data_IF_967773275455
#
_entry.id   IF_967773275455
#
_cell.length_a   1.000
_cell.length_b   1.000
_cell.length_c   1.000
_cell.angle_alpha   90.00
_cell.angle_beta   90.00
_cell.angle_gamma   90.00
#
_symmetry.space_group_name_H-M   'P 1'
#
loop_
_entity.id
_entity.type
_entity.pdbx_description
1 polymer ?
#
# COMPACT_ATOMS: atom_id res chain seq x y z
N UNK A 1 12.07 18.30 5.21
CA UNK A 1 13.23 16.96 5.67
C UNK A 1 13.09 15.93 4.63
N UNK A 2 13.24 15.35 3.60
CA UNK A 2 12.76 14.45 3.04
C UNK A 2 12.84 13.32 3.40
N UNK A 3 12.73 11.61 2.37
CA UNK A 3 13.36 10.80 2.66
C UNK A 3 14.91 10.70 3.14
N UNK A 4 14.84 9.70 4.01
CA UNK A 4 16.09 9.29 4.01
C UNK A 4 17.50 9.67 2.85
N UNK A 5 18.86 10.53 3.38
CA UNK A 5 19.21 10.82 2.32
C UNK A 5 20.46 9.65 2.01
N UNK A 6 20.64 8.57 1.32
CA UNK A 6 21.82 7.38 1.44
C UNK A 6 22.73 7.58 0.76
N UNK A 7 22.66 8.95 -0.21
CA UNK A 7 24.36 9.57 -1.11
C UNK A 7 24.78 9.90 -0.50
N UNK A 8 24.60 10.86 0.68
CA UNK A 8 25.47 11.20 1.75
C UNK A 8 26.37 10.19 2.83
N UNK A 9 25.67 9.08 2.95
CA UNK A 9 25.36 8.45 4.33
C UNK A 9 24.80 6.70 4.12
N UNK A 10 25.84 6.14 3.46
CA UNK A 10 25.30 4.61 3.70
C UNK A 10 26.52 3.43 2.65
N UNK A 11 27.05 4.10 1.60
CA UNK A 11 27.43 4.15 0.32
C UNK A 11 28.87 4.38 0.29
N UNK A 12 29.66 4.07 -0.66
CA UNK A 12 31.13 4.50 -1.44
C UNK A 12 30.78 5.11 -2.37
N UNK A 13 30.03 4.55 -3.30
CA UNK A 13 30.18 5.74 -4.70
C UNK A 13 28.36 5.30 -5.43
N UNK A 14 27.60 6.20 -4.50
CA UNK A 14 26.24 6.39 -5.19
C UNK A 14 25.98 7.04 -6.09
N UNK A 15 25.35 6.45 -7.54
CA UNK A 15 24.68 7.66 -8.45
C UNK A 15 23.35 8.55 -7.81
N UNK A 16 22.27 8.30 -8.26
CA UNK A 16 21.33 9.00 -8.36
C UNK A 16 20.41 8.27 -7.15
N UNK A 17 19.37 8.54 -6.36
CA UNK A 17 18.52 7.89 -5.38
C UNK A 17 17.11 8.03 -5.92
N UNK A 18 16.12 7.13 -6.07
CA UNK A 18 14.73 7.30 -6.54
C UNK A 18 13.87 6.91 -5.15
N UNK A 19 13.63 7.77 -4.52
CA UNK A 19 12.76 7.44 -3.69
C UNK A 19 10.93 7.20 -4.62
N UNK A 20 10.84 5.89 -3.89
CA UNK A 20 9.88 4.89 -4.26
C UNK A 20 8.54 5.13 -3.12
N UNK A 21 7.38 5.15 -3.14
CA UNK A 21 6.34 4.50 -1.69
C UNK A 21 5.53 3.47 -2.42
N UNK A 22 5.20 2.49 -1.65
CA UNK A 22 4.10 1.51 -1.85
C UNK A 22 3.37 1.43 -0.86
N UNK A 23 2.09 2.21 -1.27
CA UNK A 23 0.83 1.45 -0.46
C UNK A 23 0.43 -0.08 -0.83
N UNK A 24 0.58 -0.41 0.55
CA UNK A 24 0.05 -2.03 0.31
C UNK A 24 -1.36 -1.93 1.43
N UNK A 25 -2.58 -2.60 0.71
CA UNK A 25 -3.69 -2.59 0.97
C UNK A 25 -4.12 -4.30 1.62
N UNK A 26 -5.18 -4.47 1.88
CA UNK A 26 -6.28 -5.70 2.27
C UNK A 26 -5.73 -6.86 0.87
N UNK A 27 -5.85 -6.24 0.13
CA UNK A 27 -6.33 -6.81 -1.50
C UNK A 27 -4.42 -7.91 -1.53
N UNK A 28 -3.53 -7.19 -0.49
CA UNK A 28 -2.38 -8.74 -0.57
C UNK A 28 -2.60 -9.75 0.28
N UNK A 29 -3.33 -8.66 1.64
CA UNK A 29 -3.60 -10.29 2.73
C UNK A 29 -4.39 -11.44 2.45
N UNK A 30 -5.87 -10.43 1.39
CA UNK A 30 -6.56 -11.98 0.70
C UNK A 30 -5.86 -12.65 -0.10
N UNK A 31 -4.80 -11.88 -0.91
CA UNK A 31 -4.30 -13.09 -1.79
C UNK A 31 -3.46 -14.37 -1.28
N UNK A 32 -2.65 -13.28 0.04
CA UNK A 32 -1.42 -14.40 0.50
C UNK A 32 -2.13 -15.77 1.22
N UNK A 33 -3.14 -15.18 1.83
CA UNK A 33 -4.15 -16.15 2.62
C UNK A 33 -5.22 -17.30 1.35
N UNK A 34 -5.23 -16.72 0.59
CA UNK A 34 -6.04 -17.14 -0.44
C UNK A 34 -4.86 -18.48 -1.36
N UNK A 35 -3.76 -17.94 -1.72
CA UNK A 35 -2.63 -18.86 -2.50
C UNK A 35 -2.13 -20.05 -1.40
N UNK A 36 -2.26 -19.51 -0.05
CA UNK A 36 -1.73 -20.74 0.94
C UNK A 36 -2.88 -21.35 1.12
N UNK A 37 -4.15 -21.22 0.96
CA UNK A 37 -5.39 -22.08 1.42
C UNK A 37 -5.94 -21.90 2.60
N UNK A 38 -5.69 -20.64 3.16
CA UNK A 38 -6.74 -20.14 4.46
C UNK A 38 -7.87 -20.29 4.24
N UNK A 39 -8.84 -20.90 5.19
CA UNK A 39 -10.51 -21.08 5.39
C UNK A 39 -10.92 -19.50 5.58
N UNK A 40 -9.69 -18.65 6.39
CA UNK A 40 -10.39 -17.34 6.92
C UNK A 40 -9.12 -16.43 6.21
N UNK A 41 -10.15 -14.99 5.74
CA UNK A 41 -9.54 -14.32 5.14
C UNK A 41 -9.50 -12.85 6.19
N UNK A 42 -8.87 -11.47 6.28
CA UNK A 42 -8.56 -10.44 6.83
C UNK A 42 -9.96 -9.71 6.56
N UNK A 43 -11.01 -10.07 5.75
CA UNK A 43 -12.20 -8.93 5.26
C UNK A 43 -12.89 -8.78 6.27
N UNK A 44 -13.70 -7.13 6.55
CA UNK A 44 -14.44 -6.83 7.90
C UNK A 44 -15.77 -7.97 7.81
N UNK A 45 -16.13 -8.44 6.64
CA UNK A 45 -17.47 -9.54 6.17
C UNK A 45 -16.89 -10.79 7.61
N UNK A 46 -15.65 -11.39 7.47
CA UNK A 46 -15.04 -12.55 8.29
C UNK A 46 -15.18 -12.40 9.49
N UNK A 47 -14.83 -10.64 9.82
CA UNK A 47 -14.43 -10.47 11.13
C UNK A 47 -16.11 -10.08 11.92
N UNK A 48 -16.86 -9.94 11.15
CA UNK A 48 -18.40 -9.87 11.50
C UNK A 48 -18.87 -11.10 11.79
N UNK A 49 -18.48 -12.02 11.06
CA UNK A 49 -18.85 -13.31 11.33
C UNK A 49 -18.20 -14.01 12.75
N UNK A 50 -17.20 -13.88 12.79
CA UNK A 50 -16.19 -13.89 14.24
C UNK A 50 -16.60 -13.55 15.21
N UNK A 51 -17.35 -11.93 15.47
CA UNK A 51 -18.17 -10.84 16.60
C UNK A 51 -19.03 -12.49 16.71
N UNK A 52 -20.29 -12.55 16.08
CA UNK A 52 -21.41 -13.14 16.19
C UNK A 52 -21.25 -14.82 17.05
N UNK A 53 -20.31 -15.18 16.44
CA UNK A 53 -20.11 -16.67 16.67
C UNK A 53 -19.27 -16.76 17.97
N UNK A 54 -18.45 -15.46 18.63
CA UNK A 54 -18.24 -15.63 20.03
C UNK A 54 -19.13 -14.83 20.71
N UNK A 55 -20.79 -14.55 20.45
CA UNK A 55 -21.58 -13.83 21.04
C UNK A 55 -21.09 -12.89 21.63
N UNK A 56 -20.60 -11.50 21.02
CA UNK A 56 -19.56 -10.35 21.03
C UNK A 56 -21.14 -9.60 21.55
N UNK A 57 -20.92 -8.50 22.26
CA UNK A 57 -22.18 -7.72 22.84
C UNK A 57 -22.84 -7.10 22.01
N UNK A 58 -23.87 -7.59 21.78
CA UNK A 58 -25.43 -7.22 20.88
C UNK A 58 -25.76 -5.89 20.94
N UNK A 59 -25.41 -5.59 22.30
CA UNK A 59 -25.49 -4.22 22.57
C UNK A 59 -24.35 -2.82 21.94
N UNK A 60 -23.34 -3.51 21.18
CA UNK A 60 -22.34 -2.59 20.56
C UNK A 60 -22.89 -1.72 19.62
N UNK A 61 -23.39 -0.41 19.42
CA UNK A 61 -23.77 0.63 18.00
C UNK A 61 -23.49 -0.30 17.16
N UNK A 62 -21.85 -0.26 17.01
CA UNK A 62 -21.42 -0.71 15.47
C UNK A 62 -22.00 -1.67 14.82
N UNK A 63 -21.56 -2.91 15.93
CA UNK A 63 -22.62 -4.11 15.14
C UNK A 63 -23.97 -4.11 15.08
N UNK A 64 -25.14 -3.17 15.89
CA UNK A 64 -25.78 -2.88 15.47
C UNK A 64 -26.26 -2.61 14.27
N UNK A 65 -25.56 -1.64 13.58
CA UNK A 65 -25.82 -0.86 12.58
C UNK A 65 -25.36 -1.35 11.42
N UNK A 66 -24.02 -2.45 11.56
CA UNK A 66 -23.40 -3.20 10.75
C UNK A 66 -25.00 -4.44 10.27
N UNK A 67 -25.42 -5.12 11.71
CA UNK A 67 -26.39 -5.65 11.37
C UNK A 67 -27.89 -5.37 10.25
N UNK A 68 -27.72 -4.37 10.69
CA UNK A 68 -29.64 -3.26 10.02
C UNK A 68 -29.10 -3.04 8.32
N UNK A 69 -27.94 -2.64 8.68
CA UNK A 69 -27.46 -2.48 7.13
C UNK A 69 -27.62 -3.82 6.05
N UNK A 70 -27.13 -4.81 6.56
CA UNK A 70 -27.12 -6.17 6.07
C UNK A 70 -28.60 -6.72 6.18
N UNK A 71 -29.55 -6.83 6.57
CA UNK A 71 -30.51 -6.84 6.74
C UNK A 71 -31.45 -5.77 5.32
N UNK A 72 -31.25 -4.71 5.46
CA UNK A 72 -31.34 -3.69 4.24
C UNK A 72 -30.93 -3.75 3.31
N UNK A 73 -30.07 -5.10 2.93
CA UNK A 73 -29.48 -5.93 1.82
C UNK A 73 -28.43 -4.33 0.95
N UNK A 74 -27.71 -3.71 1.90
CA UNK A 74 -26.61 -3.16 1.99
C UNK A 74 -25.55 -3.80 0.93
N UNK A 75 -24.49 -3.19 0.15
CA UNK A 75 -23.47 -3.72 -0.46
C UNK A 75 -22.02 -3.76 0.83
N UNK A 76 -21.94 -2.51 1.25
CA UNK A 76 -21.33 -2.12 2.40
C UNK A 76 -21.79 -2.27 3.33
N UNK A 77 -22.79 -3.02 4.39
CA UNK A 77 -22.68 -2.50 5.40
C UNK A 77 -21.76 -3.39 6.30
N UNK A 78 -20.02 -4.50 6.13
CA UNK A 78 -19.70 -4.76 6.43
C UNK A 78 -18.31 -3.67 6.76
N UNK A 79 -18.42 -2.53 6.30
CA UNK A 79 -16.95 -1.51 6.18
C UNK A 79 -17.60 -0.24 7.59
N UNK A 80 -16.91 -1.17 8.45
CA UNK A 80 -16.42 -1.05 9.76
C UNK A 80 -16.50 1.15 9.56
N UNK A 81 -15.71 1.40 8.84
CA UNK A 81 -15.55 3.02 9.00
C UNK A 81 -16.17 3.60 8.37
N UNK A 82 -16.69 3.05 7.30
CA UNK A 82 -18.59 3.90 6.75
C UNK A 82 -19.51 3.68 8.29
N UNK A 83 -19.50 2.95 8.47
CA UNK A 83 -20.33 2.51 9.35
C UNK A 83 -20.51 3.78 10.70
N UNK A 84 -19.25 3.63 11.22
CA UNK A 84 -18.80 4.90 12.06
C UNK A 84 -18.83 6.44 11.62
N UNK A 85 -18.64 6.55 10.25
CA UNK A 85 -18.61 7.52 9.46
C UNK A 85 -20.46 7.86 9.67
N UNK A 86 -21.27 7.36 9.21
CA UNK A 86 -22.42 7.59 9.58
C UNK A 86 -23.12 7.31 10.93
N UNK A 87 -22.58 6.88 11.61
CA UNK A 87 -23.40 6.97 13.10
C UNK A 87 -22.60 8.12 13.19
N UNK A 88 -21.62 8.87 13.51
CA UNK A 88 -21.67 10.18 13.73
C UNK A 88 -21.79 11.11 12.80
N UNK A 89 -22.01 11.20 11.69
CA UNK A 89 -23.05 12.25 11.06
C UNK A 89 -24.53 12.30 11.16
N UNK A 90 -24.79 11.20 11.75
CA UNK A 90 -26.49 11.30 12.19
C UNK A 90 -26.24 11.86 13.56
N UNK A 91 -25.17 11.71 15.02
CA UNK A 91 -25.65 11.79 16.06
C UNK A 91 -23.63 12.26 16.53
N UNK A 92 -23.40 13.64 15.99
CA UNK A 92 -22.05 14.61 16.64
C UNK A 92 -21.45 13.80 18.24
N UNK A 93 -22.60 13.56 19.34
CA UNK A 93 -22.24 13.94 20.26
C UNK A 93 -21.91 12.39 20.56
N UNK A 94 -22.67 11.44 20.18
CA UNK A 94 -22.19 10.32 20.64
C UNK A 94 -20.45 9.69 20.27
N UNK A 95 -19.76 10.32 19.70
CA UNK A 95 -18.37 10.47 19.20
C UNK A 95 -17.61 9.69 20.79
N UNK A 96 -17.68 9.71 21.66
CA UNK A 96 -17.40 9.50 23.11
C UNK A 96 -17.80 8.06 23.21
N UNK A 97 -19.31 7.63 23.07
CA UNK A 97 -19.76 6.37 22.92
C UNK A 97 -19.17 5.88 21.72
N UNK A 98 -18.99 5.77 20.63
CA UNK A 98 -18.36 5.27 19.31
C UNK A 98 -17.17 4.87 19.92
N UNK A 99 -16.12 5.95 20.54
CA UNK A 99 -14.89 5.40 20.71
C UNK A 99 -14.56 4.55 21.73
N UNK A 100 -15.71 4.39 22.64
CA UNK A 100 -15.66 3.31 23.61
C UNK A 100 -15.99 2.03 22.96
N UNK A 101 -17.35 2.02 21.81
CA UNK A 101 -17.54 0.64 20.93
C UNK A 101 -16.40 0.03 19.91
N UNK A 102 -15.46 1.49 19.79
CA UNK A 102 -14.32 1.16 18.58
C UNK A 102 -13.44 0.22 19.45
N UNK A 103 -12.86 0.59 20.67
CA UNK A 103 -12.11 -0.29 21.39
C UNK A 103 -12.64 -1.68 22.00
N UNK A 104 -13.64 -1.49 22.24
CA UNK A 104 -14.19 -2.96 22.48
C UNK A 104 -13.97 -3.61 21.29
N UNK A 105 -14.27 -3.42 20.17
CA UNK A 105 -14.11 -4.37 18.99
C UNK A 105 -12.54 -4.57 18.12
N UNK A 106 -11.92 -3.35 19.00
CA UNK A 106 -10.23 -3.49 18.55
C UNK A 106 -9.44 -4.85 18.99
N UNK A 107 -10.04 -5.26 20.62
CA UNK A 107 -9.88 -6.22 21.14
C UNK A 107 -10.13 -7.54 20.41
N UNK A 108 -11.92 -7.32 20.06
CA UNK A 108 -11.79 -8.82 19.03
C UNK A 108 -11.24 -9.17 17.83
N UNK A 109 -11.27 -7.79 17.39
CA UNK A 109 -10.25 -7.98 15.85
C UNK A 109 -9.04 -8.42 16.20
N UNK A 110 -8.22 -7.85 17.13
CA UNK A 110 -6.48 -8.96 17.30
C UNK A 110 -7.08 -10.26 17.59
N UNK A 111 -7.76 -10.59 18.12
CA UNK A 111 -7.74 -12.35 18.03
C UNK A 111 -8.10 -12.61 16.97
N UNK A 112 -8.93 -12.26 16.03
CA UNK A 112 -9.53 -12.73 14.89
C UNK A 112 -8.71 -12.49 14.08
N UNK A 113 -7.20 -11.25 14.06
CA UNK A 113 -5.94 -11.88 13.26
C UNK A 113 -5.26 -12.71 13.54
N UNK A 114 -4.80 -13.16 14.59
CA UNK A 114 -4.52 -14.01 15.13
C UNK A 114 -4.84 -15.77 14.57
N UNK A 115 -6.16 -15.53 14.35
CA UNK A 115 -6.90 -16.89 14.39
C UNK A 115 -6.90 -16.82 12.54
N UNK A 116 -6.74 -15.42 11.78
CA UNK A 116 -6.72 -15.49 10.01
C UNK A 116 -5.22 -15.75 9.66
N UNK A 117 -4.40 -15.36 10.75
CA UNK A 117 -2.60 -15.34 10.07
C UNK A 117 -1.99 -16.16 11.21
N UNK A 118 -2.19 -17.92 11.13
CA UNK A 118 -1.60 -18.04 11.88
C UNK A 118 0.19 -18.97 11.39
N UNK A 119 0.71 -18.78 12.42
CA UNK A 119 2.15 -19.17 12.46
C UNK A 119 2.73 -19.85 11.19
N UNK A 120 2.43 -21.17 10.95
CA UNK A 120 2.55 -21.77 10.24
C UNK A 120 2.40 -21.37 9.11
N UNK A 121 1.26 -20.04 8.45
CA UNK A 121 1.33 -19.79 7.05
C UNK A 121 2.22 -18.52 6.92
N UNK A 122 2.39 -17.78 8.09
CA UNK A 122 3.31 -16.46 7.94
C UNK A 122 4.70 -17.53 7.65
N UNK A 123 5.45 -18.03 8.66
CA UNK A 123 6.61 -19.05 8.13
C UNK A 123 6.53 -19.74 6.83
N UNK A 124 5.63 -20.46 6.32
CA UNK A 124 5.48 -20.91 4.82
C UNK A 124 5.49 -19.90 3.58
N UNK A 125 5.12 -18.52 4.10
CA UNK A 125 4.76 -17.44 3.21
C UNK A 125 6.37 -16.57 3.10
N UNK A 126 6.94 -16.45 4.12
CA UNK A 126 8.46 -16.07 4.50
C UNK A 126 9.67 -17.20 3.63
N UNK A 127 9.19 -18.24 4.17
CA UNK A 127 10.46 -19.30 3.75
C UNK A 127 10.49 -19.43 1.85
N UNK A 128 8.66 -19.33 1.10
CA UNK A 128 8.70 -19.69 -0.06
C UNK A 128 8.98 -18.08 -0.49
N UNK A 129 8.98 -16.82 -0.36
CA UNK A 129 9.86 -15.47 -0.63
C UNK A 129 11.44 -15.55 -0.27
N UNK A 130 11.57 -16.18 0.51
CA UNK A 130 13.01 -16.76 0.10
C UNK A 130 13.70 -17.58 -0.56
N UNK A 131 12.80 -18.35 -0.91
CA UNK A 131 13.97 -19.61 -1.59
C UNK A 131 13.37 -19.25 -2.45
N UNK A 132 12.42 -18.75 -3.23
CA UNK A 132 12.51 -18.48 -4.93
C UNK A 132 12.67 -16.82 -4.91
N UNK A 133 13.32 -16.06 -3.87
CA UNK A 133 13.73 -14.55 -4.30
C UNK A 133 12.66 -14.05 -4.71
N UNK A 134 11.48 -13.77 -4.01
CA UNK A 134 9.92 -12.89 -4.57
C UNK A 134 9.99 -11.81 -3.90
N UNK A 135 10.58 -11.52 -2.99
CA UNK A 135 10.79 -10.07 -2.24
C UNK A 135 12.14 -8.98 -3.33
N UNK A 136 13.16 -9.76 -3.66
CA UNK A 136 13.98 -9.58 -4.63
C UNK A 136 13.66 -9.23 -5.95
N UNK A 137 12.66 -10.12 -6.11
CA UNK A 137 11.95 -9.76 -7.65
C UNK A 137 10.99 -9.36 -8.10
N UNK A 138 10.65 -8.82 -6.98
CA UNK A 138 9.36 -7.49 -6.94
C UNK A 138 9.90 -6.67 -7.27
N UNK A 139 10.92 -6.11 -6.18
CA UNK A 139 11.49 -5.00 -6.15
C UNK A 139 12.33 -4.72 -7.70
N UNK A 140 12.87 -5.81 -7.94
CA UNK A 140 13.66 -5.17 -9.44
C UNK A 140 13.50 -5.53 -10.22
N UNK A 141 11.89 -5.79 -10.11
CA UNK A 141 10.91 -6.43 -11.79
C UNK A 141 10.06 -5.79 -12.15
N UNK A 142 9.43 -4.79 -11.22
CA UNK A 142 7.51 -3.98 -10.57
C UNK A 142 7.77 -3.89 -12.28
N UNK A 143 8.56 -3.48 -13.17
CA UNK A 143 8.70 -2.43 -14.37
C UNK A 143 7.87 -3.44 -15.77
N UNK A 144 8.13 -4.71 -15.34
CA UNK A 144 7.84 -5.61 -16.18
C UNK A 144 6.15 -5.96 -16.59
N UNK A 145 5.44 -5.73 -15.35
CA UNK A 145 3.80 -5.51 -15.14
C UNK A 145 3.38 -4.50 -16.52
N UNK A 146 4.29 -3.84 -16.83
CA UNK A 146 3.24 -2.71 -17.63
C UNK A 146 3.35 -3.03 -19.13
N UNK A 147 2.53 -2.58 -19.56
CA UNK A 147 2.10 -3.12 -20.69
C UNK A 147 3.19 -2.11 -21.77
N UNK A 148 3.64 -2.47 -22.94
CA UNK A 148 4.66 -1.62 -23.80
C UNK A 148 4.57 -0.56 -23.98
N UNK A 149 3.17 0.12 -23.97
CA UNK A 149 3.08 1.43 -24.80
C UNK A 149 3.04 2.00 -23.57
N UNK A 150 2.96 1.73 -22.12
CA UNK A 150 2.90 2.51 -20.96
C UNK A 150 4.10 2.65 -20.66
N UNK A 151 4.75 1.68 -20.29
CA UNK A 151 6.89 1.23 -20.32
C UNK A 151 7.27 2.54 -21.20
N UNK A 152 6.85 2.50 -22.66
CA UNK A 152 7.46 3.49 -23.30
C UNK A 152 7.27 4.77 -23.40
N UNK A 153 6.01 5.29 -22.38
CA UNK A 153 4.99 6.44 -22.50
C UNK A 153 5.87 7.15 -20.94
N UNK A 154 6.29 6.08 -20.05
CA UNK A 154 6.56 6.05 -17.87
C UNK A 154 8.30 6.66 -18.31
N UNK A 155 7.98 8.01 -17.77
CA UNK A 155 9.49 8.53 -17.44
C UNK A 155 10.65 8.02 -17.34
N UNK A 156 9.77 7.89 -15.90
CA UNK A 156 11.04 6.86 -14.23
C UNK A 156 11.97 5.75 -15.24
N UNK A 157 11.62 4.56 -15.77
CA UNK A 157 12.47 3.93 -16.70
C UNK A 157 13.63 4.68 -17.80
N UNK A 158 13.36 5.81 -18.04
CA UNK A 158 14.31 6.01 -19.02
C UNK A 158 15.61 7.12 -18.01
N UNK A 159 14.96 7.36 -16.49
CA UNK A 159 15.97 7.86 -15.36
C UNK A 159 16.98 6.50 -14.51
N UNK A 160 16.64 5.57 -14.49
CA UNK A 160 17.82 4.64 -14.15
C UNK A 160 18.83 4.21 -14.74
N UNK A 161 19.88 4.27 -13.86
CA UNK A 161 21.33 4.09 -14.37
C UNK A 161 21.72 2.82 -13.34
N UNK A 162 23.07 2.55 -13.81
CA UNK A 162 24.17 2.22 -12.88
C UNK A 162 24.08 2.95 -11.48
N UNK A 163 24.60 2.25 -10.67
CA UNK A 163 25.11 2.95 -9.47
C UNK A 163 23.82 3.45 -8.51
N UNK A 164 22.67 3.70 -8.93
CA UNK A 164 21.58 4.18 -8.05
C UNK A 164 21.19 3.50 -7.10
N UNK A 165 20.29 4.42 -6.03
CA UNK A 165 19.96 3.80 -4.64
C UNK A 165 18.40 3.83 -5.28
N UNK A 166 18.03 2.90 -5.03
CA UNK A 166 16.23 2.44 -4.91
C UNK A 166 15.95 2.83 -3.78
N UNK A 167 14.88 3.69 -2.85
CA UNK A 167 14.79 3.68 -1.61
C UNK A 167 13.30 3.30 -2.18
N UNK A 168 12.78 2.14 -1.36
CA UNK A 168 12.02 2.23 -0.97
C UNK A 168 10.80 1.84 0.13
N UNK A 169 9.82 2.70 0.55
CA UNK A 169 9.10 3.06 1.88
C UNK A 169 7.92 2.38 1.00
N UNK A 170 7.62 1.53 2.11
CA UNK A 170 5.89 0.61 2.19
C UNK A 170 5.24 1.24 2.84
N UNK A 171 4.23 1.61 2.83
CA UNK A 171 3.11 2.01 3.67
C UNK A 171 2.42 0.91 3.57
N UNK A 172 2.09 0.16 4.48
CA UNK A 172 1.02 -1.47 5.24
C UNK A 172 -0.19 -0.54 5.36
N UNK A 173 -0.87 -0.62 5.00
CA UNK A 173 -2.03 -0.24 5.76
C UNK A 173 -3.04 -1.68 6.22
N UNK A 174 -2.45 -2.75 5.98
CA UNK A 174 -3.10 -3.76 6.56
C UNK A 174 -1.75 -3.82 8.06
N UNK A 175 -3.06 -4.88 8.89
CA UNK A 175 -2.85 -5.33 10.08
C UNK A 175 -2.13 -6.06 10.48
N UNK A 176 -1.76 -7.25 9.58
CA UNK A 176 -1.00 -8.51 9.75
C UNK A 176 0.22 -8.24 9.37
N UNK A 177 1.70 -9.28 9.72
CA UNK A 177 2.92 -9.11 9.35
C UNK A 177 3.50 -9.37 8.24
N UNK A 178 2.09 -10.01 7.31
CA UNK A 178 2.28 -10.80 6.25
C UNK A 178 3.22 -10.34 5.54
N UNK A 179 2.64 -8.79 4.96
CA UNK A 179 4.07 -7.71 4.16
C UNK A 179 5.13 -7.96 4.45
N UNK A 180 5.40 -7.76 5.70
CA UNK A 180 7.02 -7.63 6.62
C UNK A 180 7.73 -8.72 6.09
N UNK A 181 6.96 -9.73 5.97
CA UNK A 181 7.34 -11.28 6.26
C UNK A 181 8.11 -11.08 4.92
N UNK A 182 7.05 -10.96 3.62
CA UNK A 182 7.39 -11.47 2.38
C UNK A 182 8.09 -10.28 1.80
N UNK A 183 8.28 -9.19 2.83
CA UNK A 183 9.33 -8.05 1.74
C UNK A 183 10.39 -7.99 2.60
N UNK A 184 10.92 -8.82 3.40
CA UNK A 184 12.00 -8.85 4.27
C UNK A 184 13.07 -9.62 3.42
N UNK A 185 14.46 -8.88 3.39
CA UNK A 185 16.04 -9.30 2.26
C UNK A 185 16.29 -9.95 3.30
N UNK A 186 16.68 -11.35 3.85
CA UNK A 186 17.10 -12.38 4.43
C UNK A 186 18.43 -12.61 3.70
N UNK A 187 18.79 -13.23 4.85
CA UNK A 187 20.59 -13.55 4.22
C UNK A 187 20.86 -14.96 3.12
N UNK A 188 19.31 -15.74 2.19
CA UNK A 188 19.54 -16.54 1.43
C UNK A 188 19.40 -15.75 0.09
N UNK A 189 17.92 -15.11 0.64
CA UNK A 189 17.91 -14.24 -1.28
C UNK A 189 18.39 -12.96 -1.32
N UNK A 190 18.86 -12.16 0.08
CA UNK A 190 19.83 -11.22 -0.42
C UNK A 190 21.29 -10.60 0.67
N UNK A 191 22.35 -10.30 -0.40
CA UNK A 191 23.62 -10.06 0.11
C UNK A 191 24.29 -8.56 0.09
N UNK A 192 23.90 -8.22 1.50
CA UNK A 192 24.62 -6.55 1.55
C UNK A 192 25.54 -6.30 0.86
N UNK A 193 26.71 -6.92 0.44
CA UNK A 193 28.59 -7.46 0.06
C UNK A 193 28.15 -8.57 -0.97
N UNK A 194 27.62 -8.48 -1.53
CA UNK A 194 27.75 -9.97 -2.97
C UNK A 194 29.00 -9.45 -3.39
N UNK A 195 29.55 -8.39 -3.71
CA UNK A 195 30.62 -8.32 -4.28
C UNK A 195 32.23 -8.46 -3.67
N UNK A 196 33.33 -8.45 -4.24
CA UNK A 196 34.72 -8.43 -3.33
C UNK A 196 35.15 -6.87 -3.54
N UNK A 197 35.07 -5.87 -4.30
CA UNK A 197 35.59 -4.82 -5.03
C UNK A 197 34.65 -3.36 -5.23
N UNK A 198 33.25 -4.05 -4.82
CA UNK A 198 32.45 -2.95 -4.55
C UNK A 198 30.96 -3.01 -3.99
N UNK A 199 30.70 -2.15 -3.46
CA UNK A 199 29.83 -2.40 -2.61
C UNK A 199 28.48 -2.28 -2.90
N UNK A 200 28.16 -2.67 -3.86
CA UNK A 200 26.95 -2.83 -4.74
C UNK A 200 25.73 -4.09 -3.89
N UNK A 201 24.80 -3.79 -3.74
CA UNK A 201 24.08 -4.74 -3.14
C UNK A 201 22.84 -5.58 -3.95
N UNK A 202 22.78 -4.55 -5.07
CA UNK A 202 21.02 -4.93 -5.84
C UNK A 202 21.52 -4.71 -7.20
N UNK A 203 20.21 -5.84 -7.93
CA UNK A 203 20.41 -5.22 -9.32
C UNK A 203 18.74 -5.13 -10.03
N UNK A 204 19.24 -4.09 -10.47
CA UNK A 204 17.62 -3.65 -11.34
C UNK A 204 17.00 -3.76 -12.50
N UNK A 205 16.68 -4.53 -12.93
CA UNK A 205 15.71 -4.84 -14.02
C UNK A 205 14.95 -3.59 -15.07
N UNK A 206 15.84 -2.79 -15.61
CA UNK A 206 15.21 -1.61 -16.04
C UNK A 206 14.39 -2.20 -16.80
N UNK A 207 14.50 -2.57 -18.26
CA UNK A 207 13.38 -3.18 -19.69
C UNK A 207 13.22 -4.60 -19.08
N UNK A 208 12.66 -5.52 -18.01
CA UNK A 208 12.86 -6.62 -17.71
C UNK A 208 11.54 -7.80 -18.70
N UNK A 209 10.64 -6.82 -19.46
CA UNK A 209 9.61 -7.41 -20.38
C UNK A 209 9.90 -6.98 -21.93
N UNK A 210 11.37 -6.76 -22.39
CA UNK A 210 12.00 -6.74 -23.65
C UNK A 210 10.92 -5.74 -24.38
N UNK A 211 11.00 -4.75 -24.00
CA UNK A 211 10.10 -3.83 -24.95
C UNK A 211 11.18 -2.83 -25.80
N UNK A 212 10.70 -2.89 -26.94
CA UNK A 212 11.34 -2.54 -28.31
C UNK A 212 10.97 -1.02 -28.44
N UNK A 213 12.06 -0.14 -28.44
CA UNK A 213 11.88 1.40 -29.23
C UNK A 213 11.33 1.91 -27.68
N UNK A 214 12.25 1.41 -26.38
CA UNK A 214 12.16 2.27 -25.37
C UNK A 214 13.65 2.55 -24.88
N UNK A 215 13.21 3.56 -23.93
CA UNK A 215 14.70 4.07 -23.62
C UNK A 215 15.54 3.26 -22.86
N UNK A 216 15.39 2.38 -22.39
CA UNK A 216 16.25 1.73 -21.87
C UNK A 216 16.16 0.45 -22.78
N UNK A 217 17.08 -0.31 -23.18
CA UNK A 217 16.90 -1.58 -24.22
C UNK A 217 16.98 -3.04 -23.33
N UNK A 218 16.22 -3.50 -24.36
CA UNK A 218 15.31 -4.92 -23.56
C UNK A 218 16.65 -5.71 -23.16
N UNK A 219 16.03 -6.25 -22.11
CA UNK A 219 16.65 -7.24 -21.32
C UNK A 219 17.83 -6.18 -20.65
N UNK A 220 18.12 -4.96 -20.11
CA UNK A 220 19.31 -4.25 -19.52
C UNK A 220 19.04 -4.22 -17.98
N UNK A 221 19.99 -4.58 -17.38
CA UNK A 221 19.98 -4.27 -16.17
C UNK A 221 21.24 -4.03 -15.20
N UNK A 222 21.07 -3.13 -14.48
CA UNK A 222 21.83 -2.38 -13.56
C UNK A 222 22.27 -2.34 -12.23
N UNK A 223 23.45 -2.67 -11.74
CA UNK A 223 24.16 -3.04 -10.69
C UNK A 223 24.29 -1.82 -9.70
N UNK A 224 23.26 -1.71 -8.55
CA UNK A 224 22.60 -0.99 -7.93
C UNK A 224 22.46 -1.03 -6.80
N UNK A 225 21.62 0.00 -5.69
CA UNK A 225 21.54 -0.73 -4.61
C UNK A 225 20.02 -0.42 -4.21
N UNK A 226 19.76 -1.17 -3.06
CA UNK A 226 18.14 -0.99 -2.64
C UNK A 226 18.26 -0.87 -0.81
N UNK A 227 17.46 -0.07 -0.50
CA UNK A 227 16.90 -0.12 0.49
C UNK A 227 15.33 0.05 0.77
N UNK A 228 15.20 -0.65 2.39
CA UNK A 228 13.43 -0.70 2.05
C UNK A 228 13.02 -0.79 3.51
N UNK A 229 12.04 0.28 4.03
CA UNK A 229 11.49 0.36 4.99
C UNK A 229 9.98 0.21 4.89
N UNK A 230 9.69 -0.27 5.84
CA UNK A 230 8.34 -0.54 6.08
C UNK A 230 7.54 0.13 7.43
N UNK A 231 6.34 0.65 6.68
CA UNK A 231 5.92 1.92 8.32
C UNK A 231 4.32 1.04 7.68
N UNK A 232 3.41 1.09 9.15
CA UNK A 232 2.16 0.35 9.76
C UNK A 232 1.56 2.29 9.94
N UNK A 233 0.70 2.76 9.43
CA UNK A 233 -0.36 4.16 9.86
C UNK A 233 -1.37 3.68 10.58
N UNK A 234 -1.35 2.61 10.29
CA UNK A 234 -2.92 1.74 11.23
C UNK A 234 -2.53 0.82 12.39
N UNK A 235 -1.13 0.75 12.59
CA UNK A 235 -0.97 0.06 13.42
C UNK A 235 -0.32 -1.33 13.09
N UNK A 236 -0.28 -2.29 14.24
CA UNK A 236 0.47 -3.92 13.69
C UNK A 236 -0.34 -4.52 14.42
N UNK A 237 -0.69 -6.16 14.17
CA UNK A 237 -1.45 -7.22 15.01
C UNK A 237 -0.59 -7.40 16.14
N UNK A 238 0.62 -7.41 16.09
CA UNK A 238 1.50 -7.63 17.69
C UNK A 238 1.49 -6.68 18.74
N UNK A 239 0.57 -5.83 18.57
CA UNK A 239 0.74 -4.53 19.32
C UNK A 239 -0.66 -4.10 19.11
N UNK A 240 -1.87 -4.86 20.08
CA UNK A 240 -3.19 -4.86 19.84
C UNK A 240 -3.87 -2.83 19.89
N UNK A 241 -2.76 -2.63 21.08
CA UNK A 241 -3.28 -0.96 20.98
C UNK A 241 -2.79 -0.17 20.23
N UNK A 242 -2.18 -0.91 19.34
CA UNK A 242 -1.90 0.16 18.36
C UNK A 242 -2.71 0.26 16.99
N UNK A 243 -3.59 -0.64 17.26
CA UNK A 243 -4.70 -1.05 16.09
C UNK A 243 -5.57 0.16 15.67
N UNK A 244 -5.76 1.01 14.81
CA UNK A 244 -6.54 1.97 14.51
C UNK A 244 -7.39 1.96 13.92
N UNK A 245 -8.68 2.15 14.35
CA UNK A 245 -9.93 2.00 13.75
C UNK A 245 -10.37 3.40 13.99
N UNK A 246 -11.03 3.65 12.38
CA UNK A 246 -11.40 5.15 12.89
C UNK A 246 -11.61 5.70 11.24
N UNK A 247 -12.34 7.09 11.12
CA UNK A 247 -12.89 7.61 10.05
C UNK A 247 -11.56 8.35 9.25
N UNK A 248 -11.14 8.82 7.78
CA UNK A 248 -10.96 9.93 7.47
C UNK A 248 -10.88 11.23 8.23
N UNK A 249 -10.06 11.81 7.87
CA UNK A 249 -10.25 13.15 8.86
C UNK A 249 -11.66 14.25 8.41
N UNK A 250 -12.29 14.60 9.24
CA UNK A 250 -13.28 15.35 8.63
C UNK A 250 -13.24 16.46 8.16
N UNK A 251 -14.13 17.00 7.41
CA UNK A 251 -14.03 17.77 6.06
C UNK A 251 -13.63 18.99 6.83
N UNK A 252 -14.29 20.07 8.31
CA UNK A 252 -13.77 20.71 8.71
C UNK A 252 -13.58 20.64 10.26
N UNK A 253 -12.20 20.89 9.99
CA UNK A 253 -11.51 20.41 11.93
C UNK A 253 -11.76 21.83 12.31
N UNK A 254 -12.06 21.98 13.67
CA UNK A 254 -12.69 23.30 14.70
C UNK A 254 -11.30 23.25 15.62
N UNK A 255 -10.14 22.45 15.31
CA UNK A 255 -9.57 22.10 15.96
C UNK A 255 -9.63 21.15 17.06
N UNK A 256 -8.86 21.00 18.68
CA UNK A 256 -9.31 20.25 19.55
C UNK A 256 -10.99 20.13 20.02
N UNK A 257 -11.95 20.97 19.60
CA UNK A 257 -12.97 21.14 19.78
C UNK A 257 -14.12 19.77 19.05
N UNK A 258 -13.43 19.89 18.06
CA UNK A 258 -14.27 18.88 16.95
C UNK A 258 -13.97 17.30 17.73
N UNK A 259 -15.15 16.69 18.16
CA UNK A 259 -15.17 15.48 18.54
C UNK A 259 -14.54 14.25 17.54
N UNK A 260 -14.95 14.85 16.45
CA UNK A 260 -14.56 13.66 15.01
C UNK A 260 -13.69 13.52 14.77
N UNK A 261 -12.43 14.38 15.10
CA UNK A 261 -11.24 14.41 14.94
C UNK A 261 -10.49 13.60 15.95
N UNK A 262 -11.31 12.81 16.80
CA UNK A 262 -10.49 11.89 17.83
C UNK A 262 -11.08 10.37 17.44
N UNK A 263 -11.76 10.31 16.29
CA UNK A 263 -11.76 9.08 15.71
C UNK A 263 -11.42 8.99 14.38
N UNK A 264 -10.44 10.36 14.00
CA UNK A 264 -9.90 10.13 12.86
C UNK A 264 -8.58 9.77 12.77
N UNK A 265 -8.43 8.56 11.55
CA UNK A 265 -7.12 7.56 11.56
C UNK A 265 -5.77 9.09 11.48
N UNK A 266 -5.90 9.80 10.43
CA UNK A 266 -4.65 10.73 10.09
C UNK A 266 -4.36 11.33 11.18
N UNK A 267 -4.84 11.89 12.20
CA UNK A 267 -4.67 12.78 13.43
C UNK A 267 -3.72 12.08 14.55
N UNK A 268 -4.52 10.28 14.61
CA UNK A 268 -3.73 9.16 16.29
C UNK A 268 -2.75 9.43 14.66
N UNK A 269 -2.61 8.65 13.61
CA UNK A 269 -1.20 8.20 13.04
C UNK A 269 0.19 9.26 12.65
N UNK A 270 -0.90 10.57 12.90
CA UNK A 270 0.09 11.99 13.03
C UNK A 270 0.56 12.09 12.09
N UNK A 271 -0.45 12.01 10.66
CA UNK A 271 0.30 11.98 9.00
C UNK A 271 0.76 13.17 8.74
N UNK A 272 0.38 14.34 8.77
CA UNK A 272 0.72 15.86 8.34
C UNK A 272 2.36 15.42 9.17
N UNK A 273 2.42 15.23 10.12
CA UNK A 273 4.13 15.05 10.60
C UNK A 273 4.74 14.25 10.32
N UNK A 274 4.35 12.94 10.05
CA UNK A 274 5.29 12.28 9.84
C UNK A 274 5.33 11.69 8.37
N UNK A 275 4.52 12.40 7.63
CA UNK A 275 4.97 11.44 6.77
C UNK A 275 4.75 12.41 4.97
N UNK A 276 3.70 13.52 5.20
CA UNK A 276 3.32 14.73 4.07
C UNK A 276 5.15 14.81 3.66
N UNK A 277 5.53 14.73 4.40
CA UNK A 277 7.49 15.61 3.89
C UNK A 277 8.04 14.64 2.77
N UNK A 278 7.47 13.63 3.03
CA UNK A 278 8.02 12.31 1.90
C UNK A 278 7.43 12.70 0.49
N UNK A 279 6.33 13.40 0.64
CA UNK A 279 5.60 13.45 -0.56
C UNK A 279 6.81 14.48 -2.07
N UNK A 280 7.23 15.40 -0.99
CA UNK A 280 8.28 16.24 -1.61
C UNK A 280 9.40 15.88 -2.39
N UNK A 281 9.59 14.68 -2.44
CA UNK A 281 10.82 14.30 -2.87
C UNK A 281 10.59 12.97 -3.48
N UNK A 282 9.14 11.95 -3.32
CA UNK A 282 9.14 10.96 -4.48
C UNK A 282 8.96 11.12 -5.82
N UNK A 283 9.81 9.78 -6.40
CA UNK A 283 9.58 9.88 -7.99
C UNK A 283 8.58 9.23 -8.21
N UNK A 284 7.89 8.26 -7.50
CA UNK A 284 7.44 6.91 -8.00
C UNK A 284 6.75 6.86 -6.41
N UNK A 285 5.20 6.64 -6.91
CA UNK A 285 4.33 5.85 -5.96
C UNK A 285 3.74 4.59 -6.70
N UNK A 286 3.53 3.60 -6.10
CA UNK A 286 2.67 2.45 -6.03
C UNK A 286 1.88 1.98 -5.22
N UNK A 287 0.58 2.18 -5.72
CA UNK A 287 -0.48 1.51 -5.19
C UNK A 287 -1.10 -0.53 -5.46
N UNK A 288 -1.11 -0.93 -4.61
CA UNK A 288 -1.73 -2.49 -4.46
C UNK A 288 -2.31 -2.75 -3.75
N UNK A 289 -3.31 -3.40 -3.80
CA UNK A 289 -4.76 -4.30 -3.10
C UNK A 289 -5.00 -3.32 -2.08
N UNK A 290 -5.35 -2.05 -2.27
CA UNK A 290 -5.97 -1.05 -1.70
C UNK A 290 -7.42 -0.44 -2.75
N UNK A 291 -8.22 -0.24 -1.34
CA UNK A 291 -9.66 0.08 -1.95
C UNK A 291 -9.11 1.84 -1.51
N UNK A 292 -9.30 2.27 -3.17
CA UNK A 292 -9.73 3.92 -3.58
C UNK A 292 -11.20 3.79 -2.81
N UNK A 293 -11.00 4.16 -1.94
CA UNK A 293 -12.31 4.99 -0.71
C UNK A 293 -11.85 5.81 -0.26
N UNK A 294 -12.90 6.46 0.76
CA UNK A 294 -12.56 7.72 1.48
C UNK A 294 -11.73 7.69 2.81
N UNK A 295 -11.56 6.22 3.06
CA UNK A 295 -11.43 6.02 4.27
C UNK A 295 -9.69 6.52 4.12
N UNK A 296 -9.57 6.37 3.21
CA UNK A 296 -7.52 6.85 2.91
C UNK A 296 -7.52 7.90 2.00
N UNK A 297 -8.71 8.93 1.79
CA UNK A 297 -8.56 10.04 1.18
C UNK A 297 -7.56 10.96 1.44
N UNK A 298 -6.95 11.23 2.91
CA UNK A 298 -5.31 12.25 3.11
C UNK A 298 -4.33 11.66 2.26
N UNK A 299 -4.10 10.45 1.95
CA UNK A 299 -3.00 9.99 1.16
C UNK A 299 -3.18 10.08 -0.59
N UNK A 300 -4.77 9.96 -0.97
CA UNK A 300 -5.00 9.79 -2.64
C UNK A 300 -4.78 11.14 -2.95
N UNK A 301 -5.25 12.40 -1.67
CA UNK A 301 -4.94 13.47 -1.96
C UNK A 301 -3.79 13.95 -2.42
N UNK A 302 -2.66 13.46 -1.76
CA UNK A 302 -1.08 13.90 -1.11
C UNK A 302 -0.14 12.89 -2.36
N UNK A 303 -0.51 11.86 -2.88
CA UNK A 303 -0.36 11.65 -4.05
C UNK A 303 -0.58 12.02 -5.31
N UNK A 304 -1.78 12.76 -5.30
CA UNK A 304 -2.43 13.52 -6.79
C UNK A 304 -2.27 14.64 -6.76
N UNK A 305 -1.95 15.51 -5.55
CA UNK A 305 -1.16 17.07 -5.59
C UNK A 305 0.44 17.21 -6.00
N UNK A 306 0.69 15.51 -5.81
CA UNK A 306 2.47 15.30 -6.09
C UNK A 306 2.55 14.76 -7.36
N UNK A 307 1.32 14.27 -8.31
CA UNK A 307 0.97 14.20 -9.59
C UNK A 307 1.33 16.02 -10.81
N UNK A 308 2.06 16.21 -11.35
CA UNK A 308 1.90 17.08 -12.13
C UNK A 308 2.51 18.00 -12.01
N UNK A 309 3.40 17.86 -11.47
CA UNK A 309 4.03 19.26 -10.82
C UNK A 309 5.74 18.29 -11.05
N UNK A 310 6.32 19.76 -11.82
CA UNK A 310 7.94 19.31 -12.28
C UNK A 310 8.53 19.38 -10.77
N UNK A 311 9.84 18.71 -10.63
CA UNK A 311 10.68 18.70 -9.72
C UNK A 311 11.74 18.67 -9.84
N UNK A 312 12.99 19.28 -9.67
CA UNK A 312 14.48 19.13 -8.97
C UNK A 312 14.90 18.14 -8.15
N UNK A 313 16.19 17.36 -8.38
CA UNK A 313 16.34 16.64 -7.45
C UNK A 313 17.34 17.35 -6.03
N UNK A 314 17.63 17.26 -5.09
CA UNK A 314 18.02 18.01 -3.92
C UNK A 314 19.69 18.98 -4.71
N UNK A 315 20.15 17.72 -5.64
CA UNK A 315 21.49 18.44 -6.42
C UNK A 315 21.08 18.96 -7.40
N UNK A 316 19.88 18.98 -8.31
CA UNK A 316 19.56 19.85 -9.24
C UNK A 316 20.00 19.30 -10.42
N UNK A 317 20.51 18.10 -10.56
CA UNK A 317 20.43 17.41 -11.46
C UNK A 317 20.12 17.19 -12.59
N UNK A 318 19.10 16.74 -12.47
CA UNK A 318 17.80 16.78 -13.34
C UNK A 318 16.56 17.28 -12.02
N UNK A 319 15.89 17.61 -13.74
CA UNK A 319 14.33 17.16 -13.49
C UNK A 319 13.24 16.32 -13.68
N UNK A 320 11.74 15.90 -12.95
CA UNK A 320 11.31 14.42 -12.85
C UNK A 320 10.06 15.08 -12.91
N UNK A 321 8.98 13.92 -13.23
CA UNK A 321 7.73 14.51 -13.35
C UNK A 321 6.96 13.09 -12.36
N UNK A 322 6.63 13.05 -10.62
CA UNK A 322 5.89 12.29 -10.32
C UNK A 322 5.29 11.29 -10.76
N UNK A 323 5.20 9.97 -10.98
CA UNK A 323 4.79 9.14 -11.14
C UNK A 323 3.54 8.12 -10.70
N UNK A 324 2.40 7.82 -10.84
CA UNK A 324 1.92 6.56 -10.22
C UNK A 324 1.43 5.48 -10.88
N UNK A 325 2.02 4.33 -10.52
CA UNK A 325 1.21 2.71 -10.72
C UNK A 325 0.20 2.10 -9.93
N UNK A 326 -0.84 1.91 -10.84
CA UNK A 326 -1.83 1.27 -9.85
C UNK A 326 -2.28 -0.12 -10.06
N UNK A 327 -2.10 -0.81 -9.20
CA UNK A 327 -2.13 -2.48 -9.58
C UNK A 327 -3.90 -2.82 -9.18
N UNK A 328 -4.65 -2.79 -9.87
CA UNK A 328 -5.80 -2.96 -9.85
C UNK A 328 -6.52 -4.64 -9.80
N UNK A 329 -6.88 -5.05 -9.29
CA UNK A 329 -7.57 -6.11 -9.12
C UNK A 329 -8.67 -6.37 -9.59
N UNK A 330 -8.89 -7.33 -10.79
CA UNK A 330 -9.98 -7.12 -12.01
C UNK A 330 -10.94 -8.82 -11.85
N UNK A 331 -10.46 -9.66 -11.24
CA UNK A 331 -11.25 -10.62 -11.30
C UNK A 331 -12.39 -11.03 -10.55
N UNK A 332 -12.74 -10.09 -9.87
CA UNK A 332 -14.35 -9.61 -9.27
C UNK A 332 -15.50 -9.76 -10.37
N UNK A 333 -16.75 -9.76 -9.42
CA UNK A 333 -18.19 -9.40 -10.37
C UNK A 333 -17.90 -8.11 -11.12
N UNK A 334 -17.31 -6.66 -10.84
CA UNK A 334 -17.29 -5.93 -11.55
C UNK A 334 -16.07 -5.65 -12.11
N UNK A 335 -15.56 -5.56 -13.46
CA UNK A 335 -14.16 -5.57 -14.35
C UNK A 335 -14.45 -3.99 -15.08
N UNK A 336 -13.01 -3.49 -13.93
CA UNK A 336 -13.03 -1.98 -14.28
C UNK A 336 -12.00 -1.86 -15.38
N UNK A 337 -12.37 -0.55 -15.61
CA UNK A 337 -11.02 -0.47 -17.25
C UNK A 337 -10.07 0.31 -16.60
N UNK A 338 -8.98 0.62 -17.03
CA UNK A 338 -7.84 1.16 -16.67
C UNK A 338 -8.16 2.89 -16.63
N UNK A 339 -9.16 3.80 -17.43
CA UNK A 339 -10.12 4.71 -17.43
C UNK A 339 -10.58 4.59 -16.07
N UNK A 340 -11.25 3.92 -15.74
CA UNK A 340 -12.27 3.97 -14.81
C UNK A 340 -11.41 3.78 -13.33
N UNK A 341 -10.41 2.74 -13.24
CA UNK A 341 -9.38 2.89 -12.17
C UNK A 341 -9.22 4.55 -11.89
N UNK A 342 -8.21 4.76 -13.16
CA UNK A 342 -7.46 6.54 -12.89
C UNK A 342 -9.15 7.24 -11.94
N UNK A 343 -10.07 7.18 -13.13
CA UNK A 343 -11.32 8.36 -12.29
C UNK A 343 -11.13 8.10 -11.16
N UNK A 344 -12.00 7.19 -10.61
CA UNK A 344 -11.81 6.41 -9.73
C UNK A 344 -10.89 6.87 -8.41
N UNK A 345 -9.61 6.36 -8.86
CA UNK A 345 -8.13 7.65 -7.75
C UNK A 345 -8.64 8.75 -7.82
N UNK A 346 -8.63 9.74 -8.51
CA UNK A 346 -9.09 11.19 -8.13
C UNK A 346 -10.16 11.59 -7.81
N UNK A 347 -11.12 10.72 -8.01
CA UNK A 347 -12.57 11.12 -6.95
C UNK A 347 -12.31 11.03 -5.72
N UNK A 348 -11.79 9.63 -5.08
CA UNK A 348 -11.46 9.18 -4.33
C UNK A 348 -10.30 10.47 -3.10
N UNK A 349 -9.28 10.82 -4.36
CA UNK A 349 -8.50 11.82 -3.36
C UNK A 349 -9.29 13.26 -3.57
N UNK A 350 -10.58 13.62 -4.03
CA UNK A 350 -11.59 14.48 -4.28
C UNK A 350 -10.98 15.42 -5.20
N UNK A 351 -9.96 15.64 -5.81
CA UNK A 351 -9.82 16.49 -7.02
C UNK A 351 -11.21 16.64 -8.27
N UNK A 352 -11.38 17.70 -8.56
CA UNK A 352 -12.50 17.93 -9.62
C UNK A 352 -11.42 18.15 -11.01
N UNK A 353 -11.04 18.16 -11.34
CA UNK A 353 -9.52 18.37 -12.41
C UNK A 353 -8.24 18.08 -12.46
N UNK A 354 -8.31 17.09 -12.91
CA UNK A 354 -7.20 15.89 -13.09
C UNK A 354 -5.99 16.00 -14.13
N UNK A 355 -6.45 16.43 -15.41
CA UNK A 355 -6.02 16.71 -16.47
C UNK A 355 -4.64 16.87 -16.70
N UNK A 356 -4.27 17.18 -16.40
CA UNK A 356 -2.09 17.75 -15.99
C UNK A 356 -1.48 16.51 -15.00
N UNK A 357 -2.31 15.78 -14.04
CA UNK A 357 -1.99 14.16 -13.56
C UNK A 357 -2.20 13.47 -13.89
N UNK A 358 -3.15 13.31 -14.86
CA UNK A 358 -3.63 11.73 -15.23
C UNK A 358 -2.72 11.13 -16.38
N UNK A 359 -2.05 11.42 -16.80
CA UNK A 359 -1.16 11.23 -17.66
C UNK A 359 0.32 10.65 -16.94
N UNK A 360 0.43 10.62 -15.35
CA UNK A 360 1.06 10.48 -14.41
C UNK A 360 0.78 8.85 -14.30
N UNK A 361 -0.44 8.87 -14.13
CA UNK A 361 -1.50 7.51 -13.46
C UNK A 361 -1.54 6.39 -14.32
N UNK A 362 -0.83 5.15 -14.06
CA UNK A 362 -0.03 4.35 -14.88
C UNK A 362 -1.30 3.15 -14.51
N UNK A 363 -2.04 2.16 -14.98
CA UNK A 363 -2.55 1.20 -14.15
C UNK A 363 -2.34 -0.27 -15.00
N UNK A 364 -2.11 -0.98 -14.19
CA UNK A 364 -1.83 -2.59 -14.20
C UNK A 364 -3.26 -3.31 -13.77
N UNK A 365 -4.04 -4.01 -14.79
CA UNK A 365 -5.04 -4.51 -14.25
C UNK A 365 -4.44 -6.06 -14.33
N UNK A 366 -4.96 -6.42 -13.46
CA UNK A 366 -4.71 -8.21 -13.29
C UNK A 366 -5.61 -9.09 -12.09
N UNK A 367 -5.66 -10.35 -13.13
CA UNK A 367 -6.50 -11.33 -11.69
C UNK A 367 -5.66 -12.43 -11.34
N UNK A 368 -6.32 -13.50 -10.53
CA UNK A 368 -5.62 -14.88 -10.08
C UNK A 368 -4.59 -15.42 -11.00
N UNK A 369 -5.08 -15.22 -12.62
CA UNK A 369 -4.39 -15.66 -13.87
C UNK A 369 -2.98 -15.16 -13.88
N UNK A 370 -3.08 -14.03 -14.08
CA UNK A 370 -1.99 -12.62 -14.40
C UNK A 370 -0.58 -12.82 -13.69
N UNK A 371 -0.17 -13.18 -14.11
CA UNK A 371 1.63 -13.43 -13.64
C UNK A 371 2.13 -11.62 -13.80
N UNK A 372 2.90 -11.69 -12.42
CA UNK A 372 3.47 -10.06 -12.53
C UNK A 372 4.12 -10.21 -11.34
N UNK A 373 5.58 -9.32 -11.50
CA UNK A 373 7.04 -9.38 -10.50
C UNK A 373 6.12 -8.61 -9.32
N UNK A 374 5.59 -7.41 -9.36
CA UNK A 374 4.89 -6.68 -8.08
C UNK A 374 4.14 -7.73 -6.99
N UNK A 375 4.91 -8.14 -5.80
CA UNK A 375 3.71 -8.92 -4.39
C UNK A 375 3.00 -10.05 -5.22
N UNK A 376 3.82 -10.51 -5.91
CA UNK A 376 3.05 -12.06 -6.10
C UNK A 376 3.11 -12.98 -5.47
N UNK A 377 2.38 -13.62 -5.00
CA UNK A 377 2.47 -14.55 -3.66
C UNK A 377 2.17 -15.69 -4.41
N UNK A 378 1.59 -16.45 -5.55
CA UNK A 378 1.23 -17.08 -6.42
C UNK A 378 2.48 -18.41 -6.13
N UNK A 379 1.39 -19.04 -5.54
CA UNK A 379 2.50 -20.77 -5.70
C UNK A 379 2.07 -21.40 -7.20
N UNK A 380 1.53 -20.67 -7.95
CA UNK A 380 1.43 -21.40 -9.21
C UNK A 380 3.31 -22.02 -9.73
N UNK A 381 3.38 -23.41 -10.23
CA UNK A 381 4.19 -24.16 -10.31
C UNK A 381 5.77 -23.13 -10.97
N UNK A 382 6.34 -23.17 -10.61
CA UNK A 382 7.77 -23.44 -10.82
C UNK A 382 9.06 -24.30 -11.34
#
# INVERSE_FOLDING_TARGET
MGHREYRASGFDSPGNQHNIIAFVGNGFDVQALSDYGSAVDTRYVSFYHFLKLRSFDEGNPILQEMEKLREEGKEDWSDVEGVVADLLARDPWRATDLSQALRDMQGEFSEFLSLAVPSDLLTALGSDSMDRSLAVGSLSGFLGDLEPEVYRRMGFPGRVQNFDVYNFLFVNFNYTPLLDDFVYLDQKQFDPLPYRTVDRNFVFKGNPSEVANAHVRPGDTFSSYVMTDVVHPHGHQSIPRSLLFGIDEPVRTAGNQDRGLRLAKPFWAQNERRYKHLFADTELYIIFGCSLGESDRWWWRHIAESLGRERSTDDERFEYRPELIIYWFNGGSSVLTQGEVREKFFSAAGLDDPSDAAESVHVVLYDDSTERAWLNTSRAAT
#
